data_IF_437294314222
#
_entry.id   IF_437294314222
#
_cell.length_a   1.000
_cell.length_b   1.000
_cell.length_c   1.000
_cell.angle_alpha   90.00
_cell.angle_beta   90.00
_cell.angle_gamma   90.00
#
_symmetry.space_group_name_H-M   'P 1'
#
loop_
_entity.id
_entity.type
_entity.pdbx_description
1 polymer ?
#
# COMPACT_ATOMS: atom_id res chain seq x y z
N UNK A 1 7.14 5.12 36.99
CA UNK A 1 8.69 4.37 36.47
C UNK A 1 8.50 4.30 35.16
N UNK A 2 8.29 5.30 34.21
CA UNK A 2 9.12 5.20 32.84
C UNK A 2 10.29 4.98 32.29
N UNK A 3 10.17 3.74 31.32
CA UNK A 3 11.63 3.44 30.49
C UNK A 3 11.44 2.15 30.44
N UNK A 4 11.13 1.69 29.25
CA UNK A 4 11.66 0.60 28.37
C UNK A 4 10.82 0.05 27.43
N UNK A 5 10.36 0.73 26.51
CA UNK A 5 9.70 0.46 25.58
C UNK A 5 10.00 1.12 24.16
N UNK A 6 11.84 1.05 23.99
CA UNK A 6 12.18 1.77 22.19
C UNK A 6 13.78 0.48 22.21
N UNK A 7 13.53 -0.50 21.88
CA UNK A 7 14.08 -1.60 21.05
C UNK A 7 13.27 -2.88 20.59
N UNK A 8 12.65 -2.72 19.68
CA UNK A 8 11.76 -3.70 18.90
C UNK A 8 12.16 -3.73 17.47
N UNK A 9 12.62 -3.05 17.00
CA UNK A 9 13.12 -3.16 15.68
C UNK A 9 13.81 -3.98 15.42
N UNK A 10 12.99 -4.79 15.20
CA UNK A 10 13.05 -6.19 14.27
C UNK A 10 14.03 -5.86 12.81
N UNK A 11 14.62 -6.33 12.65
CA UNK A 11 16.11 -6.36 11.68
C UNK A 11 14.56 -6.59 10.33
N UNK A 12 14.03 -5.54 10.01
CA UNK A 12 13.99 -5.72 8.49
C UNK A 12 14.85 -5.61 7.66
N UNK A 13 15.55 -6.34 7.75
CA UNK A 13 16.79 -6.51 6.60
C UNK A 13 16.83 -6.40 5.20
N UNK A 14 17.47 -5.73 4.35
CA UNK A 14 17.44 -5.90 2.80
C UNK A 14 17.08 -7.16 2.05
N UNK A 15 17.31 -8.41 2.88
CA UNK A 15 17.18 -9.65 2.97
C UNK A 15 15.48 -9.82 2.92
N UNK A 16 14.55 -8.91 3.75
CA UNK A 16 12.88 -9.34 3.43
C UNK A 16 12.65 -8.52 2.43
N UNK A 17 13.39 -7.43 1.97
CA UNK A 17 12.91 -6.46 0.64
C UNK A 17 13.20 -7.43 -0.53
N UNK A 18 14.35 -8.10 -0.46
CA UNK A 18 14.60 -9.69 -1.46
C UNK A 18 13.51 -10.66 -1.45
N UNK A 19 13.21 -10.98 -0.06
CA UNK A 19 11.91 -11.86 -0.37
C UNK A 19 10.69 -11.12 -0.90
N UNK A 20 10.60 -10.00 -0.62
CA UNK A 20 9.50 -9.07 -1.15
C UNK A 20 10.09 -9.21 -2.94
N UNK A 21 8.94 -9.90 -3.32
CA UNK A 21 9.12 -9.98 -4.80
C UNK A 21 8.31 -8.94 -5.63
N UNK A 22 9.48 -8.05 -5.52
CA UNK A 22 8.82 -6.54 -6.49
C UNK A 22 10.53 -6.62 -7.88
N UNK A 23 11.56 -7.35 -7.73
CA UNK A 23 11.86 -7.51 -8.72
C UNK A 23 12.52 -8.52 -9.08
N UNK A 24 12.08 -9.55 -10.15
CA UNK A 24 12.24 -11.07 -10.27
C UNK A 24 14.04 -10.81 -10.47
N UNK A 25 14.66 -11.75 -9.59
CA UNK A 25 15.93 -12.18 -9.12
C UNK A 25 16.60 -11.87 -10.66
N UNK A 26 16.41 -12.76 -11.72
CA UNK A 26 17.14 -13.06 -13.28
C UNK A 26 17.16 -11.64 -13.48
N UNK A 27 16.49 -10.96 -13.34
CA UNK A 27 16.32 -9.21 -14.06
C UNK A 27 17.58 -8.67 -13.21
N UNK A 28 17.53 -8.21 -12.00
CA UNK A 28 18.61 -7.96 -11.56
C UNK A 28 19.92 -8.42 -11.69
N UNK A 29 20.30 -9.81 -11.82
CA UNK A 29 21.22 -10.17 -12.46
C UNK A 29 21.59 -9.73 -13.79
N UNK A 30 20.83 -9.82 -14.56
CA UNK A 30 20.88 -9.16 -15.99
C UNK A 30 21.39 -7.87 -16.17
N UNK A 31 20.62 -6.93 -15.23
CA UNK A 31 21.23 -5.47 -15.09
C UNK A 31 22.72 -5.10 -14.56
N UNK A 32 22.72 -5.95 -13.45
CA UNK A 32 24.48 -5.97 -13.16
C UNK A 32 25.15 -6.67 -13.99
N UNK A 33 24.84 -7.66 -14.40
CA UNK A 33 26.27 -8.11 -15.24
C UNK A 33 26.24 -7.14 -16.84
N UNK A 34 24.49 -6.02 -17.16
CA UNK A 34 25.04 -5.22 -18.36
C UNK A 34 25.77 -4.37 -18.21
N UNK A 35 25.67 -3.79 -16.72
CA UNK A 35 26.37 -2.68 -15.87
C UNK A 35 28.07 -2.76 -16.44
N UNK A 36 28.15 -4.01 -15.71
CA UNK A 36 29.98 -4.63 -15.78
C UNK A 36 30.21 -4.57 -16.94
N UNK A 37 29.41 -5.09 -17.87
CA UNK A 37 29.92 -5.03 -19.55
C UNK A 37 29.83 -3.35 -19.70
N UNK A 38 29.04 -3.06 -19.91
CA UNK A 38 29.68 -1.26 -20.32
C UNK A 38 30.97 -1.20 -19.45
N UNK A 39 31.12 -1.20 -18.04
CA UNK A 39 32.33 -0.85 -17.90
C UNK A 39 33.21 -1.32 -18.15
N UNK A 40 33.15 -2.65 -18.61
CA UNK A 40 34.89 -3.21 -19.30
C UNK A 40 34.81 -3.07 -20.62
N UNK A 41 33.58 -2.82 -21.50
CA UNK A 41 33.75 -2.19 -22.43
C UNK A 41 34.60 -0.92 -22.80
N UNK A 42 33.82 0.32 -22.15
CA UNK A 42 34.75 1.51 -21.58
C UNK A 42 36.31 1.81 -21.67
N UNK A 43 36.27 0.34 -20.35
CA UNK A 43 37.95 0.04 -20.14
C UNK A 43 38.73 -0.04 -21.56
N UNK A 44 38.46 -0.93 -22.12
CA UNK A 44 39.04 -1.62 -23.52
C UNK A 44 39.00 -0.54 -24.37
N UNK A 45 37.99 0.25 -24.48
CA UNK A 45 37.97 1.53 -25.24
C UNK A 45 38.60 2.57 -25.65
N UNK A 46 39.32 2.73 -23.83
CA UNK A 46 40.05 4.00 -23.48
C UNK A 46 41.79 3.70 -23.36
N UNK A 47 41.99 2.16 -23.63
CA UNK A 47 43.15 1.57 -23.86
C UNK A 47 43.02 0.89 -24.97
N UNK A 48 42.27 1.39 -25.79
CA UNK A 48 42.23 0.86 -27.04
C UNK A 48 43.16 -0.39 -27.73
N UNK A 49 42.38 -1.23 -26.70
CA UNK A 49 43.12 -2.49 -26.93
C UNK A 49 42.36 -3.25 -27.69
N UNK A 50 42.80 -3.39 -29.30
CA UNK A 50 41.76 -4.14 -30.22
C UNK A 50 41.89 -5.88 -30.23
N UNK A 51 42.88 -6.25 -30.02
CA UNK A 51 43.04 -7.69 -29.34
C UNK A 51 41.79 -8.30 -28.39
N UNK A 52 41.64 -7.26 -26.95
CA UNK A 52 40.92 -7.58 -26.11
C UNK A 52 40.25 -7.13 -26.25
N UNK A 53 39.43 -6.25 -27.33
CA UNK A 53 37.93 -6.14 -27.65
C UNK A 53 37.49 -6.88 -28.73
N UNK A 54 38.32 -7.68 -29.43
CA UNK A 54 37.78 -8.72 -30.36
C UNK A 54 37.72 -9.79 -29.38
N UNK A 55 38.52 -10.69 -28.71
CA UNK A 55 38.25 -11.48 -27.14
C UNK A 55 36.50 -11.18 -26.77
N UNK A 56 36.50 -9.97 -26.10
CA UNK A 56 35.26 -9.61 -25.28
C UNK A 56 34.60 -9.59 -26.75
N UNK A 57 34.15 -9.35 -27.53
CA UNK A 57 33.29 -9.24 -28.53
C UNK A 57 32.86 -10.80 -28.95
N UNK A 58 33.88 -11.50 -29.15
CA UNK A 58 33.91 -13.43 -29.30
C UNK A 58 32.68 -13.76 -27.86
N UNK A 59 33.34 -13.38 -26.21
CA UNK A 59 32.56 -13.77 -25.48
C UNK A 59 31.23 -13.25 -25.21
N UNK A 60 31.14 -11.63 -25.32
CA UNK A 60 29.72 -11.16 -25.55
C UNK A 60 28.34 -12.19 -26.41
N UNK A 61 28.92 -12.40 -27.66
CA UNK A 61 28.08 -13.19 -28.80
C UNK A 61 27.79 -14.27 -28.02
N UNK A 62 28.77 -14.86 -27.48
CA UNK A 62 28.77 -16.75 -26.87
C UNK A 62 27.70 -16.49 -26.03
N UNK A 63 27.76 -15.29 -24.84
CA UNK A 63 26.98 -15.36 -23.58
C UNK A 63 25.82 -14.75 -23.89
N UNK A 64 25.49 -14.08 -24.84
CA UNK A 64 24.14 -12.87 -25.24
C UNK A 64 23.33 -14.43 -25.70
N UNK A 65 23.63 -14.91 -26.68
CA UNK A 65 23.06 -16.37 -27.37
C UNK A 65 22.72 -17.14 -26.34
N UNK A 66 23.85 -17.73 -25.60
CA UNK A 66 23.68 -19.13 -24.64
C UNK A 66 22.53 -18.26 -23.60
N UNK A 67 23.04 -17.11 -22.93
CA UNK A 67 21.72 -16.31 -21.91
C UNK A 67 19.78 -16.37 -22.37
N UNK A 68 19.97 -15.97 -23.91
CA UNK A 68 18.54 -15.66 -24.57
C UNK A 68 17.86 -16.69 -24.90
N UNK A 69 18.27 -17.90 -25.32
CA UNK A 69 18.43 -19.65 -26.22
C UNK A 69 17.86 -20.29 -24.70
N UNK A 70 19.02 -20.45 -23.89
CA UNK A 70 18.93 -21.44 -22.90
C UNK A 70 18.53 -21.38 -21.49
N UNK A 71 19.21 -20.20 -21.19
CA UNK A 71 19.32 -19.65 -19.42
C UNK A 71 17.51 -18.90 -19.45
N UNK A 72 17.20 -18.09 -20.22
CA UNK A 72 15.94 -17.38 -20.30
C UNK A 72 15.03 -18.28 -20.64
N UNK A 73 14.78 -18.90 -21.04
CA UNK A 73 13.53 -20.43 -21.20
C UNK A 73 13.49 -21.27 -20.09
N UNK A 74 14.89 -21.42 -19.84
CA UNK A 74 14.51 -22.65 -18.41
C UNK A 74 14.06 -21.80 -17.44
N UNK A 75 14.31 -20.66 -17.11
CA UNK A 75 13.84 -19.93 -15.98
C UNK A 75 12.53 -19.70 -16.20
N UNK A 76 12.29 -18.92 -17.02
CA UNK A 76 10.72 -18.43 -17.58
C UNK A 76 9.92 -19.49 -17.80
N UNK A 77 10.00 -20.54 -18.32
CA UNK A 77 9.23 -21.67 -18.99
C UNK A 77 8.85 -21.31 -20.01
N UNK A 78 8.94 -19.82 -20.53
CA UNK A 78 8.50 -19.74 -21.83
C UNK A 78 9.13 -19.61 -22.63
N UNK A 79 9.02 -20.04 -24.37
CA UNK A 79 9.98 -19.96 -25.76
C UNK A 79 10.34 -18.35 -25.48
N UNK A 80 11.77 -18.38 -26.50
CA UNK A 80 12.07 -17.16 -27.03
C UNK A 80 10.79 -16.93 -28.40
N UNK A 81 10.07 -17.83 -29.03
CA UNK A 81 9.26 -17.29 -29.98
C UNK A 81 7.75 -17.46 -29.97
N UNK A 82 7.78 -17.30 -28.19
CA UNK A 82 6.11 -16.77 -27.90
C UNK A 82 5.73 -15.63 -28.20
N UNK A 83 4.35 -15.06 -28.76
CA UNK A 83 4.13 -13.76 -29.43
C UNK A 83 3.58 -12.97 -27.72
N UNK A 84 3.91 -13.50 -26.62
CA UNK A 84 3.60 -12.60 -25.59
C UNK A 84 5.24 -11.96 -25.04
N UNK A 85 6.13 -12.63 -25.93
CA UNK A 85 7.10 -12.06 -25.14
C UNK A 85 8.23 -11.24 -26.21
N UNK A 86 7.39 -9.99 -26.04
CA UNK A 86 7.89 -8.86 -26.55
C UNK A 86 9.39 -7.93 -25.87
N UNK A 87 9.26 -7.68 -24.47
CA UNK A 87 10.18 -7.07 -23.93
C UNK A 87 11.45 -7.70 -24.40
N UNK A 88 11.72 -9.17 -23.96
CA UNK A 88 13.04 -10.04 -24.68
C UNK A 88 13.62 -9.61 -25.88
N UNK A 89 12.58 -9.83 -26.91
CA UNK A 89 12.68 -9.68 -28.31
C UNK A 89 13.48 -8.65 -28.69
N UNK A 90 12.82 -7.63 -28.35
CA UNK A 90 13.79 -6.14 -28.22
C UNK A 90 14.87 -6.03 -27.63
N UNK A 91 14.93 -6.38 -26.56
CA UNK A 91 16.38 -6.16 -25.60
C UNK A 91 17.60 -6.99 -26.93
N UNK A 92 17.06 -7.69 -27.44
CA UNK A 92 18.02 -9.04 -28.48
C UNK A 92 18.11 -8.20 -29.43
N UNK A 93 17.47 -7.50 -30.39
CA UNK A 93 17.37 -7.03 -31.10
C UNK A 93 18.25 -5.94 -31.42
N UNK A 94 18.26 -4.97 -30.16
CA UNK A 94 19.16 -3.86 -29.86
C UNK A 94 20.28 -4.18 -29.31
N UNK A 95 20.90 -5.55 -28.60
CA UNK A 95 21.44 -6.11 -28.78
C UNK A 95 22.75 -6.25 -30.05
N UNK A 96 21.96 -6.73 -30.74
CA UNK A 96 22.22 -7.24 -31.93
C UNK A 96 22.86 -6.28 -32.63
N UNK A 97 22.10 -5.20 -32.94
CA UNK A 97 22.80 -3.84 -33.30
C UNK A 97 24.08 -3.11 -32.61
N UNK A 98 24.01 -3.35 -31.69
CA UNK A 98 25.11 -3.07 -30.40
C UNK A 98 26.18 -4.02 -30.64
N UNK A 99 26.36 -5.80 -30.88
CA UNK A 99 27.22 -6.17 -31.85
C UNK A 99 27.99 -6.07 -33.41
N UNK A 100 26.97 -5.72 -34.13
CA UNK A 100 27.39 -5.36 -35.13
C UNK A 100 28.20 -3.91 -35.01
N UNK A 101 27.59 -2.86 -34.58
CA UNK A 101 28.97 -1.64 -34.45
C UNK A 101 29.85 -1.80 -34.06
N UNK A 102 30.01 -2.85 -32.34
CA UNK A 102 31.33 -3.09 -31.74
C UNK A 102 32.36 -3.91 -33.11
N UNK A 103 31.45 -4.59 -33.75
CA UNK A 103 31.79 -5.33 -34.85
C UNK A 103 32.98 -4.57 -35.98
N UNK A 104 31.50 -3.67 -36.68
CA UNK A 104 32.33 -2.21 -37.88
C UNK A 104 33.82 -1.98 -36.95
N UNK A 105 33.48 -1.59 -35.19
CA UNK A 105 34.47 -0.58 -34.80
C UNK A 105 36.23 -1.47 -34.67
N UNK A 106 36.11 -2.67 -34.35
CA UNK A 106 36.83 -3.72 -34.46
C UNK A 106 37.44 -3.89 -35.84
N UNK A 107 36.75 -3.76 -36.69
CA UNK A 107 37.42 -3.87 -38.23
C UNK A 107 37.81 -2.43 -38.32
N UNK A 108 37.64 -1.41 -37.97
CA UNK A 108 38.17 0.01 -38.00
C UNK A 108 39.14 0.91 -37.74
N UNK A 109 39.47 0.06 -36.45
CA UNK A 109 40.22 0.31 -35.78
C UNK A 109 39.87 1.63 -35.14
N UNK A 110 40.69 1.62 -33.80
CA UNK A 110 40.69 2.70 -32.84
C UNK A 110 41.24 3.82 -33.80
N UNK A 111 41.02 5.73 -33.22
CA UNK A 111 41.27 6.45 -34.09
C UNK A 111 42.34 6.90 -32.90
N UNK A 112 43.44 7.91 -32.95
CA UNK A 112 44.45 8.05 -32.22
C UNK A 112 43.83 9.32 -31.19
N UNK A 113 43.08 10.05 -31.54
CA UNK A 113 42.03 11.12 -30.38
C UNK A 113 41.01 10.57 -29.78
N UNK A 114 41.07 10.39 -28.67
CA UNK A 114 39.37 9.47 -28.05
C UNK A 114 39.24 10.30 -27.06
N UNK A 115 40.27 11.44 -25.94
CA UNK A 115 39.92 11.97 -25.26
C UNK A 115 38.96 12.76 -25.24
N UNK A 116 37.56 13.03 -25.62
CA UNK A 116 36.79 13.87 -26.16
C UNK A 116 35.51 13.74 -25.80
N UNK A 117 34.84 14.29 -25.06
CA UNK A 117 33.45 14.32 -24.90
C UNK A 117 32.73 14.32 -26.41
N UNK A 118 31.37 13.34 -26.74
CA UNK A 118 30.70 13.66 -27.78
C UNK A 118 30.07 14.70 -27.96
N UNK A 119 29.23 15.07 -27.07
CA UNK A 119 28.78 16.19 -26.95
C UNK A 119 29.65 17.76 -27.29
N UNK A 120 30.51 17.84 -26.76
CA UNK A 120 31.15 18.94 -26.83
C UNK A 120 31.92 19.36 -27.57
N UNK A 121 31.86 18.99 -28.98
CA UNK A 121 32.44 18.78 -30.31
C UNK A 121 32.24 20.22 -31.08
N UNK A 122 30.76 20.66 -31.02
CA UNK A 122 30.18 21.49 -31.26
C UNK A 122 29.92 23.10 -30.32
N UNK A 123 29.78 23.97 -30.16
CA UNK A 123 28.93 24.91 -29.02
C UNK A 123 27.69 25.32 -29.91
N UNK A 124 26.71 24.64 -30.27
CA UNK A 124 25.65 24.61 -30.64
C UNK A 124 24.16 24.39 -29.72
N UNK A 125 23.29 24.99 -29.86
CA UNK A 125 21.71 24.76 -28.75
C UNK A 125 21.71 23.42 -28.57
N UNK A 126 21.73 22.84 -29.67
CA UNK A 126 21.40 20.82 -29.55
C UNK A 126 22.46 20.13 -28.85
N UNK A 127 23.33 20.88 -28.50
CA UNK A 127 24.76 20.35 -27.93
C UNK A 127 24.93 20.52 -26.88
N UNK A 128 24.65 21.99 -26.23
CA UNK A 128 24.15 22.77 -25.09
C UNK A 128 22.80 22.03 -24.40
N UNK A 129 21.79 21.57 -24.95
CA UNK A 129 20.65 20.59 -24.19
C UNK A 129 21.07 19.61 -24.01
N UNK A 130 21.67 18.83 -24.96
CA UNK A 130 21.78 17.35 -24.24
C UNK A 130 23.42 17.32 -23.78
N UNK A 131 24.17 18.16 -23.28
CA UNK A 131 24.77 18.00 -22.84
C UNK A 131 24.73 18.28 -21.63
N UNK A 132 23.38 19.41 -21.40
CA UNK A 132 22.61 19.88 -19.60
C UNK A 132 21.75 18.38 -19.34
N UNK A 133 21.05 17.46 -20.67
CA UNK A 133 20.28 16.17 -20.52
C UNK A 133 21.33 15.46 -19.61
N UNK A 134 22.47 15.04 -20.30
CA UNK A 134 23.55 14.08 -20.15
C UNK A 134 23.81 14.51 -18.32
N UNK A 135 23.81 15.78 -17.99
CA UNK A 135 24.48 16.40 -16.48
C UNK A 135 22.98 15.58 -15.90
N UNK A 136 21.71 15.35 -16.17
CA UNK A 136 20.84 15.40 -15.44
C UNK A 136 20.55 14.13 -15.02
N UNK A 137 20.94 12.71 -15.90
CA UNK A 137 21.28 11.96 -15.79
C UNK A 137 22.18 10.97 -14.38
N UNK A 138 21.32 11.28 -12.86
CA UNK A 138 22.09 10.73 -11.94
C UNK A 138 23.48 9.62 -12.24
N UNK A 139 24.29 10.05 -11.77
CA UNK A 139 26.01 9.42 -11.71
C UNK A 139 26.26 9.26 -13.07
N UNK A 140 25.80 9.24 -13.88
CA UNK A 140 26.70 9.31 -15.38
C UNK A 140 27.65 9.73 -15.67
N UNK A 141 27.43 11.21 -15.24
CA UNK A 141 28.65 11.78 -15.86
C UNK A 141 29.72 11.47 -14.56
N UNK A 142 29.81 11.25 -13.11
CA UNK A 142 30.56 11.32 -11.86
C UNK A 142 31.14 9.71 -12.67
N UNK A 143 30.51 8.52 -12.58
CA UNK A 143 31.09 7.45 -13.21
C UNK A 143 31.94 7.68 -14.42
N UNK A 144 31.52 8.57 -15.37
CA UNK A 144 32.14 8.56 -16.56
C UNK A 144 33.43 9.55 -16.23
N UNK A 145 33.58 10.27 -15.76
CA UNK A 145 34.64 10.99 -14.84
C UNK A 145 35.59 10.01 -14.50
N UNK A 146 34.77 9.01 -13.18
CA UNK A 146 36.25 8.64 -13.06
C UNK A 146 36.91 7.05 -13.81
N UNK A 147 35.75 6.49 -14.39
CA UNK A 147 36.26 5.54 -15.71
C UNK A 147 37.38 6.70 -16.60
N UNK A 148 37.61 7.59 -16.85
CA UNK A 148 38.26 8.19 -18.21
C UNK A 148 39.41 8.28 -17.24
N UNK A 149 39.26 8.87 -16.24
CA UNK A 149 40.64 8.60 -15.04
C UNK A 149 41.43 7.32 -14.57
N UNK A 150 40.63 6.33 -14.38
CA UNK A 150 41.42 5.10 -13.91
C UNK A 150 42.05 4.61 -15.28
N UNK A 151 41.69 4.49 -16.51
CA UNK A 151 41.97 3.76 -17.82
C UNK A 151 43.24 5.20 -18.77
N UNK A 152 43.14 6.26 -18.38
CA UNK A 152 44.02 6.97 -19.26
C UNK A 152 45.43 7.45 -18.06
N UNK A 153 46.46 6.73 -18.98
CA UNK A 153 47.50 7.48 -17.88
C UNK A 153 47.67 9.05 -18.01
N UNK A 154 47.51 9.54 -16.67
CA UNK A 154 47.65 10.71 -16.63
C UNK A 154 48.70 11.03 -14.84
N UNK A 155 49.17 11.90 -15.21
CA UNK A 155 50.04 12.47 -13.49
C UNK A 155 49.50 12.98 -12.83
N UNK A 156 47.73 13.59 -12.82
CA UNK A 156 47.09 14.43 -11.82
C UNK A 156 46.44 13.13 -10.92
N UNK A 157 46.22 13.73 -9.67
CA UNK A 157 45.12 12.82 -8.52
C UNK A 157 44.07 12.82 -8.95
N UNK A 158 43.12 11.85 -8.23
CA UNK A 158 41.60 12.32 -8.81
C UNK A 158 40.76 13.14 -8.65
N UNK A 159 41.26 14.11 -7.50
CA UNK A 159 40.60 15.52 -7.15
C UNK A 159 40.52 16.18 -8.00
N UNK A 160 42.09 16.56 -8.32
CA UNK A 160 42.64 17.85 -9.42
C UNK A 160 42.17 17.34 -10.66
N UNK A 161 41.97 16.08 -11.45
CA UNK A 161 41.33 15.44 -12.41
C UNK A 161 39.36 16.05 -12.48
N UNK A 162 39.29 15.55 -11.28
CA UNK A 162 37.00 15.88 -11.40
C UNK A 162 37.15 17.26 -11.19
N UNK A 163 37.90 18.14 -10.70
CA UNK A 163 38.23 19.49 -10.33
C UNK A 163 38.13 19.99 -12.08
N UNK A 164 39.23 19.60 -12.76
CA UNK A 164 39.26 19.95 -14.49
C UNK A 164 38.33 19.23 -15.11
N UNK A 165 37.33 18.64 -14.86
CA UNK A 165 36.50 18.02 -15.12
C UNK A 165 34.65 19.26 -15.40
N UNK A 166 35.09 18.99 -14.09
CA UNK A 166 33.72 20.17 -13.85
C UNK A 166 34.15 21.71 -14.26
N UNK A 167 35.70 22.42 -14.38
CA UNK A 167 35.74 23.49 -14.85
C UNK A 167 35.57 23.54 -16.56
N UNK A 168 35.49 22.25 -16.52
CA UNK A 168 35.43 22.10 -18.43
C UNK A 168 34.01 22.18 -18.73
N UNK A 169 32.97 21.53 -18.21
CA UNK A 169 32.23 21.49 -18.21
C UNK A 169 31.52 22.82 -18.12
N UNK A 170 31.65 23.66 -17.04
CA UNK A 170 31.24 24.82 -16.60
C UNK A 170 31.82 25.82 -17.93
N UNK A 171 32.89 25.93 -18.23
CA UNK A 171 33.24 26.99 -19.27
C UNK A 171 32.56 26.33 -20.67
N UNK A 172 32.58 24.79 -20.85
CA UNK A 172 31.71 24.38 -22.11
C UNK A 172 30.43 24.77 -22.28
N UNK A 173 30.02 24.99 -21.36
CA UNK A 173 28.01 25.50 -21.24
C UNK A 173 28.10 26.92 -21.52
N UNK A 174 28.91 27.77 -20.41
CA UNK A 174 29.44 28.84 -20.92
C UNK A 174 29.79 29.51 -22.17
N UNK A 175 30.58 28.82 -23.22
CA UNK A 175 31.06 29.01 -24.10
C UNK A 175 29.53 28.92 -25.43
N UNK A 176 28.89 28.15 -24.98
CA UNK A 176 27.71 27.63 -25.88
C UNK A 176 26.39 29.07 -25.27
N UNK A 177 26.44 29.14 -24.88
CA UNK A 177 25.38 30.86 -24.49
C UNK A 177 26.36 31.62 -25.12
N UNK A 178 27.29 31.94 -24.79
CA UNK A 178 28.15 32.78 -25.27
C UNK A 178 28.20 32.98 -26.95
N UNK A 179 28.28 31.88 -27.49
CA UNK A 179 28.32 31.46 -28.84
C UNK A 179 26.90 32.36 -29.37
N UNK A 180 25.40 31.46 -28.87
CA UNK A 180 24.26 32.02 -28.89
C UNK A 180 23.88 32.98 -28.54
N UNK A 181 24.47 33.79 -27.86
CA UNK A 181 24.86 35.45 -27.68
C UNK A 181 25.17 36.16 -28.89
N UNK A 182 26.25 35.44 -29.56
CA UNK A 182 27.20 36.42 -30.73
C UNK A 182 26.11 35.83 -31.41
N UNK A 183 25.47 34.66 -32.12
CA UNK A 183 25.35 34.13 -33.04
C UNK A 183 23.02 34.85 -33.05
N UNK A 184 22.73 34.93 -32.09
CA UNK A 184 21.67 35.98 -32.00
C UNK A 184 21.32 37.41 -30.93
N UNK A 185 22.37 38.16 -31.30
CA UNK A 185 22.26 38.93 -30.53
C UNK A 185 21.00 39.95 -30.30
N UNK A 186 21.04 40.11 -28.76
CA UNK A 186 18.89 41.02 -28.69
C UNK A 186 20.06 42.24 -28.41
N UNK A 187 19.40 43.57 -28.92
CA UNK A 187 19.47 45.34 -28.66
C UNK A 187 19.80 45.60 -27.96
N UNK A 188 20.44 46.32 -27.02
CA UNK A 188 20.81 46.76 -25.61
C UNK A 188 19.50 47.74 -25.39
N UNK A 189 18.96 47.94 -24.06
CA UNK A 189 17.80 48.88 -24.02
C UNK A 189 16.65 48.56 -24.37
N UNK A 190 16.72 47.71 -25.52
CA UNK A 190 14.99 46.80 -25.88
C UNK A 190 13.95 45.61 -25.07
N UNK A 191 12.68 46.09 -24.98
CA UNK A 191 12.07 45.31 -24.08
C UNK A 191 11.87 44.06 -24.90
N UNK A 192 12.50 42.53 -24.04
CA UNK A 192 12.06 41.54 -24.12
C UNK A 192 10.63 41.57 -24.63
N UNK A 193 10.29 40.33 -25.65
CA UNK A 193 9.16 40.13 -26.35
C UNK A 193 8.23 39.37 -25.46
N UNK A 194 6.85 39.77 -25.06
CA UNK A 194 5.87 39.58 -23.66
C UNK A 194 5.49 38.03 -24.37
N UNK A 195 5.58 37.59 -25.37
CA UNK A 195 5.86 35.65 -25.78
C UNK A 195 6.88 35.16 -24.83
N UNK A 196 8.26 35.58 -25.25
CA UNK A 196 8.95 34.85 -23.92
C UNK A 196 8.81 34.93 -22.99
N UNK A 197 8.53 36.45 -22.19
CA UNK A 197 8.33 36.38 -20.56
C UNK A 197 6.89 35.95 -19.94
N UNK A 198 5.79 36.18 -20.78
CA UNK A 198 4.80 35.59 -20.40
C UNK A 198 4.51 33.52 -20.64
N UNK A 199 5.23 32.96 -21.47
CA UNK A 199 5.74 32.09 -22.37
C UNK A 199 6.56 31.41 -21.34
N UNK A 200 7.84 31.66 -20.72
CA UNK A 200 8.67 30.59 -20.31
C UNK A 200 8.42 30.98 -18.83
N UNK A 201 7.90 32.49 -18.39
CA UNK A 201 7.49 32.37 -16.70
C UNK A 201 6.34 31.52 -16.54
N UNK A 202 5.73 32.08 -17.60
CA UNK A 202 4.22 31.53 -17.54
C UNK A 202 3.95 29.98 -17.16
N UNK A 203 4.83 29.06 -18.17
CA UNK A 203 5.06 27.21 -17.82
C UNK A 203 5.80 27.10 -16.76
N UNK A 204 6.74 27.61 -15.91
CA UNK A 204 7.38 27.46 -15.07
C UNK A 204 6.52 27.87 -13.71
N UNK A 205 5.19 29.27 -13.65
CA UNK A 205 4.82 29.39 -12.70
C UNK A 205 3.72 28.04 -12.45
N UNK A 206 2.91 27.71 -13.82
CA UNK A 206 1.95 26.50 -14.01
C UNK A 206 2.57 25.38 -13.39
N UNK A 207 3.97 24.89 -14.02
CA UNK A 207 4.88 23.47 -13.36
C UNK A 207 4.47 23.96 -11.70
N UNK A 208 5.02 24.69 -11.05
CA UNK A 208 5.12 25.11 -9.61
C UNK A 208 3.29 25.00 -8.71
N UNK A 209 2.46 25.65 -9.45
CA UNK A 209 1.24 25.11 -9.26
C UNK A 209 0.89 23.93 -9.29
N UNK A 210 0.85 22.99 -10.48
CA UNK A 210 0.73 21.87 -10.66
C UNK A 210 1.36 21.25 -9.58
N UNK A 211 2.38 21.38 -9.18
CA UNK A 211 3.70 20.03 -8.18
C UNK A 211 2.48 20.32 -6.81
N UNK A 212 2.17 21.42 -6.51
CA UNK A 212 1.24 21.92 -5.37
C UNK A 212 0.26 21.31 -5.09
N UNK A 213 -0.90 21.52 -6.26
CA UNK A 213 -2.18 21.07 -5.95
C UNK A 213 -2.57 19.81 -6.61
N UNK A 214 -1.76 19.13 -7.59
CA UNK A 214 -2.17 17.93 -8.35
C UNK A 214 -1.79 16.62 -6.76
N UNK A 215 -1.03 16.76 -6.14
CA UNK A 215 -1.24 15.77 -4.73
C UNK A 215 -2.74 15.48 -4.20
N UNK A 216 -3.26 17.09 -4.01
CA UNK A 216 -4.41 17.38 -3.51
C UNK A 216 -5.74 17.26 -4.50
N UNK A 217 -5.78 17.04 -5.39
CA UNK A 217 -6.41 16.47 -6.59
C UNK A 217 -6.44 14.99 -6.74
N UNK A 218 -5.25 14.36 -6.67
CA UNK A 218 -5.48 12.97 -6.47
C UNK A 218 -6.17 12.73 -5.03
N UNK A 219 -5.58 13.07 -4.20
CA UNK A 219 -6.32 13.16 -2.92
C UNK A 219 -7.98 13.15 -3.03
N UNK A 220 -8.60 13.88 -3.37
CA UNK A 220 -9.83 14.31 -3.56
C UNK A 220 -10.96 13.22 -4.65
N UNK A 221 -10.13 12.65 -5.93
CA UNK A 221 -10.40 11.60 -6.77
C UNK A 221 -10.47 9.97 -5.86
N UNK A 222 -9.52 10.31 -4.88
CA UNK A 222 -9.72 9.14 -3.94
C UNK A 222 -10.77 8.32 -3.59
N UNK A 223 -11.79 9.04 -3.38
CA UNK A 223 -13.23 8.23 -2.92
C UNK A 223 -14.08 8.26 -4.19
N UNK A 224 -13.82 8.85 -5.44
CA UNK A 224 -14.68 8.53 -6.47
C UNK A 224 -14.53 7.63 -7.62
N UNK A 225 -13.24 7.28 -7.63
CA UNK A 225 -12.24 6.40 -9.07
C UNK A 225 -12.22 4.83 -7.94
N UNK A 226 -12.42 4.57 -7.24
CA UNK A 226 -11.98 3.24 -6.19
C UNK A 226 -13.28 2.39 -6.33
N UNK A 227 -13.06 1.15 -6.55
CA UNK A 227 -13.73 -0.02 -6.67
C UNK A 227 -14.39 -0.18 -5.27
N UNK A 228 -15.93 -0.90 -5.07
CA UNK A 228 -16.02 -0.70 -3.74
C UNK A 228 -15.67 -2.30 -3.31
N UNK A 229 -15.11 -2.55 -2.08
CA UNK A 229 -14.86 -4.20 -1.37
C UNK A 229 -15.76 -4.14 -0.41
N UNK A 230 -16.77 -4.94 -0.13
CA UNK A 230 -17.37 -5.16 1.03
C UNK A 230 -16.10 -6.35 1.80
N UNK A 231 -16.16 -6.68 3.15
CA UNK A 231 -15.60 -7.43 3.35
C UNK A 231 -15.92 -8.85 3.47
N UNK A 232 -15.79 -10.01 3.70
CA UNK A 232 -15.85 -11.39 3.13
C UNK A 232 -16.17 -11.92 4.23
N UNK A 233 -15.15 -11.76 5.67
CA UNK A 233 -15.76 -12.31 6.95
C UNK A 233 -15.35 -11.56 7.86
N UNK A 234 -16.17 -11.51 8.99
CA UNK A 234 -16.74 -10.76 10.00
C UNK A 234 -16.76 -11.58 11.44
N UNK A 235 -15.74 -11.43 12.39
CA UNK A 235 -15.66 -12.08 13.41
C UNK A 235 -16.21 -11.36 14.49
N UNK A 236 -16.77 -11.30 15.21
CA UNK A 236 -17.21 -10.75 16.85
C UNK A 236 -16.98 -11.81 17.75
N UNK A 237 -16.52 -11.20 19.04
CA UNK A 237 -16.22 -11.69 19.96
C UNK A 237 -16.74 -11.08 21.20
N UNK A 238 -17.34 -11.30 22.26
CA UNK A 238 -17.46 -10.82 23.45
C UNK A 238 -17.18 -11.14 24.74
N UNK A 239 -15.78 -11.01 25.12
CA UNK A 239 -15.13 -11.61 26.06
C UNK A 239 -15.91 -10.54 28.19
N UNK A 240 -15.87 -11.84 28.71
CA UNK A 240 -15.55 -10.97 30.29
C UNK A 240 -14.47 -10.75 30.85
N UNK A 241 -13.67 -10.31 31.52
CA UNK A 241 -12.02 -10.18 32.07
C UNK A 241 -11.50 -10.66 31.28
N UNK A 242 -10.41 -11.88 31.59
CA UNK A 242 -9.57 -12.53 31.11
C UNK A 242 -9.79 -13.93 31.38
N UNK A 243 -11.58 -14.05 30.84
CA UNK A 243 -12.14 -15.49 30.69
C UNK A 243 -12.12 -16.04 29.27
N UNK A 244 -12.61 -17.33 29.12
CA UNK A 244 -13.21 -17.30 27.79
C UNK A 244 -14.27 -16.71 27.32
N UNK A 245 -14.00 -16.32 25.91
CA UNK A 245 -15.39 -15.58 25.06
C UNK A 245 -16.49 -16.11 25.52
N UNK A 246 -17.69 -15.40 25.76
CA UNK A 246 -19.33 -15.37 26.17
C UNK A 246 -20.09 -15.97 24.87
N UNK A 247 -19.63 -15.09 24.06
CA UNK A 247 -19.88 -14.81 22.27
C UNK A 247 -19.11 -15.24 21.19
N UNK A 248 -18.77 -15.81 21.02
CA UNK A 248 -17.75 -15.85 19.50
C UNK A 248 -18.69 -15.92 18.25
N UNK A 249 -18.94 -15.50 16.88
CA UNK A 249 -19.51 -15.58 15.67
C UNK A 249 -18.66 -15.17 14.63
N UNK A 250 -18.51 -15.78 13.41
CA UNK A 250 -17.82 -15.72 11.94
C UNK A 250 -18.97 -15.48 11.52
N UNK A 251 -19.29 -14.59 10.78
CA UNK A 251 -20.14 -14.20 9.85
C UNK A 251 -19.34 -14.22 8.40
N UNK A 252 -20.26 -15.02 7.46
CA UNK A 252 -20.01 -15.50 6.17
C UNK A 252 -20.83 -14.05 5.16
N UNK A 253 -19.82 -14.20 3.75
CA UNK A 253 -20.53 -13.36 2.81
C UNK A 253 -21.66 -13.29 2.58
N UNK A 254 -22.94 -13.97 2.95
CA UNK A 254 -24.17 -14.71 2.96
C UNK A 254 -24.98 -13.64 3.61
N UNK A 255 -24.52 -13.58 5.08
CA UNK A 255 -25.08 -12.20 5.79
C UNK A 255 -24.85 -11.18 5.50
N UNK A 256 -24.02 -10.99 4.92
CA UNK A 256 -22.67 -9.14 4.26
C UNK A 256 -23.51 -8.75 3.10
N UNK A 257 -24.48 -8.38 3.25
CA UNK A 257 -25.42 -7.62 1.85
C UNK A 257 -25.26 -5.94 1.76
N UNK A 258 -24.78 -6.13 0.35
CA UNK A 258 -25.01 -4.57 0.45
C UNK A 258 -25.79 -3.85 0.92
N UNK A 259 -25.99 -2.52 0.88
CA UNK A 259 -27.30 -1.86 1.57
C UNK A 259 -28.25 -1.84 0.20
N UNK A 260 -29.42 -1.85 0.17
CA UNK A 260 -30.48 -1.13 -1.01
C UNK A 260 -30.56 -0.11 -1.33
N UNK A 261 -30.64 0.44 -2.55
CA UNK A 261 -30.54 1.55 -3.35
C UNK A 261 -31.47 2.58 -2.24
N UNK A 262 -32.95 2.26 -1.84
CA UNK A 262 -33.96 2.49 -1.27
C UNK A 262 -33.70 2.78 0.07
N UNK A 263 -33.38 1.95 1.11
CA UNK A 263 -32.77 2.13 2.18
C UNK A 263 -31.71 3.17 2.68
N UNK A 264 -30.62 3.11 1.58
CA UNK A 264 -29.66 4.15 1.23
C UNK A 264 -30.43 5.60 1.50
N UNK A 265 -31.33 5.89 0.05
CA UNK A 265 -31.74 7.17 0.05
C UNK A 265 -32.50 7.48 1.64
N UNK A 266 -33.33 6.71 2.26
CA UNK A 266 -33.78 7.15 3.31
C UNK A 266 -32.72 7.18 4.91
N UNK A 267 -31.75 6.31 4.94
CA UNK A 267 -30.97 6.81 5.32
C UNK A 267 -29.89 8.27 5.12
N UNK A 268 -29.91 8.72 3.81
CA UNK A 268 -29.59 9.94 3.91
C UNK A 268 -30.56 11.19 4.35
N UNK A 269 -31.82 10.99 4.08
CA UNK A 269 -33.11 11.39 4.28
C UNK A 269 -32.92 11.76 5.94
N UNK A 270 -32.85 10.46 6.59
CA UNK A 270 -32.90 10.78 8.10
C UNK A 270 -32.01 11.93 8.80
N UNK A 271 -30.62 11.56 8.22
CA UNK A 271 -29.51 12.84 8.27
C UNK A 271 -29.78 13.93 7.66
N UNK A 272 -30.28 14.14 7.25
CA UNK A 272 -30.88 15.87 6.08
C UNK A 272 -30.23 17.07 6.45
N UNK A 273 -30.70 16.84 7.66
CA UNK A 273 -30.29 18.28 9.39
C UNK A 273 -28.63 17.92 9.59
N UNK A 274 -28.26 17.21 9.32
CA UNK A 274 -26.78 17.40 9.98
C UNK A 274 -25.81 17.47 8.95
N UNK A 275 -25.46 18.54 8.81
CA UNK A 275 -23.93 19.20 7.75
C UNK A 275 -23.22 18.14 7.50
N UNK A 276 -22.81 17.24 9.06
CA UNK A 276 -21.35 16.56 9.27
C UNK A 276 -21.69 15.41 8.80
N UNK A 277 -22.93 14.83 8.72
CA UNK A 277 -23.42 13.70 8.58
C UNK A 277 -23.87 13.35 7.04
N UNK A 278 -24.16 14.15 6.31
CA UNK A 278 -24.15 14.52 4.38
C UNK A 278 -22.75 14.70 4.07
N UNK A 279 -21.84 14.94 4.74
CA UNK A 279 -20.76 15.42 4.59
C UNK A 279 -20.16 14.00 4.64
N UNK A 280 -20.58 13.06 5.52
CA UNK A 280 -19.59 12.16 5.52
C UNK A 280 -20.35 11.41 4.46
N UNK A 281 -21.33 10.81 4.35
CA UNK A 281 -22.63 9.81 3.66
C UNK A 281 -22.29 10.67 1.84
N UNK A 282 -21.68 11.84 1.91
CA UNK A 282 -21.71 12.21 0.64
C UNK A 282 -20.43 11.19 0.07
N UNK A 283 -19.32 10.74 0.81
CA UNK A 283 -18.13 9.69 0.59
C UNK A 283 -18.51 8.48 -0.19
N UNK A 284 -19.68 8.18 0.15
CA UNK A 284 -20.08 6.65 -0.08
C UNK A 284 -21.18 6.33 -0.95
N UNK A 285 -21.41 5.13 -1.52
CA UNK A 285 -22.16 4.94 -2.50
C UNK A 285 -22.95 3.80 -1.71
N UNK A 286 -24.55 3.20 -2.31
CA UNK A 286 -25.05 1.94 -1.28
C UNK A 286 -23.98 0.98 -1.60
N UNK A 287 -23.19 0.88 -2.28
CA UNK A 287 -22.60 -0.64 -2.78
C UNK A 287 -21.67 -0.74 -1.84
N UNK A 288 -20.92 0.67 -1.25
CA UNK A 288 -19.81 0.82 -0.50
C UNK A 288 -20.34 0.18 1.23
N UNK A 289 -21.28 0.00 1.53
CA UNK A 289 -22.24 0.34 2.71
C UNK A 289 -22.78 -0.92 2.65
N UNK A 290 -22.71 -1.87 3.79
CA UNK A 290 -23.05 -3.28 4.46
C UNK A 290 -23.87 -3.41 5.32
N UNK A 291 -24.95 -4.03 5.34
CA UNK A 291 -25.56 -4.78 6.71
C UNK A 291 -25.29 -6.17 7.01
N UNK A 292 -24.62 -6.21 7.88
CA UNK A 292 -24.01 -7.18 8.70
C UNK A 292 -25.30 -8.09 9.89
N UNK A 293 -25.83 -9.01 8.53
CA UNK A 293 -26.81 -9.79 10.34
C UNK A 293 -26.21 -10.97 10.76
N UNK A 294 -25.94 -10.61 11.86
CA UNK A 294 -25.41 -11.55 13.05
C UNK A 294 -26.34 -12.04 13.77
N UNK A 295 -25.77 -13.51 13.58
CA UNK A 295 -27.24 -14.35 14.64
C UNK A 295 -26.84 -14.34 15.48
N UNK A 296 -27.59 -14.15 16.53
CA UNK A 296 -27.63 -13.63 18.20
C UNK A 296 -26.83 -15.08 18.95
N UNK A 297 -27.43 -16.02 18.53
CA UNK A 297 -26.76 -17.64 19.06
C UNK A 297 -25.14 -17.62 18.68
N UNK A 298 -24.15 -17.96 19.82
CA UNK A 298 -22.87 -17.72 19.45
C UNK A 298 -22.82 -19.51 18.55
N UNK A 299 -21.90 -19.41 17.76
CA UNK A 299 -21.23 -20.41 17.23
C UNK A 299 -20.83 -21.06 17.79
N UNK A 300 -19.72 -20.95 19.04
CA UNK A 300 -19.30 -21.73 19.58
C UNK A 300 -20.13 -21.81 21.10
N UNK A 301 -19.55 -23.29 21.60
CA UNK A 301 -20.21 -23.92 22.73
C UNK A 301 -19.39 -23.15 23.91
N UNK A 302 -19.43 -22.58 25.15
CA UNK A 302 -19.00 -22.30 26.17
C UNK A 302 -17.73 -23.10 26.85
N UNK A 303 -16.69 -23.20 26.38
CA UNK A 303 -16.01 -24.30 27.23
C UNK A 303 -15.39 -23.28 28.53
N UNK A 304 -15.32 -22.96 29.10
CA UNK A 304 -15.22 -22.25 30.46
C UNK A 304 -15.26 -23.32 31.37
N UNK A 305 -13.34 -23.46 32.02
CA UNK A 305 -13.45 -24.95 33.04
C UNK A 305 -14.15 -24.28 34.15
N UNK A 306 -14.87 -25.49 35.37
CA UNK A 306 -15.63 -24.85 36.27
C UNK A 306 -14.91 -24.75 37.52
N UNK A 307 -13.18 -24.22 37.61
CA UNK A 307 -13.11 -23.61 39.03
C UNK A 307 -12.73 -22.37 37.77
N UNK A 308 -12.91 -21.96 36.59
CA UNK A 308 -12.36 -20.63 36.27
C UNK A 308 -14.20 -19.59 36.25
N UNK A 309 -15.32 -20.78 36.15
CA UNK A 309 -16.51 -20.08 36.26
C UNK A 309 -16.82 -19.94 38.21
N UNK A 310 -16.60 -20.92 38.52
CA UNK A 310 -16.58 -20.55 40.39
C UNK A 310 -15.53 -19.38 40.47
N UNK A 311 -14.37 -18.43 39.66
CA UNK A 311 -13.85 -17.24 39.94
C UNK A 311 -14.38 -16.31 39.24
N UNK A 312 -14.90 -16.94 38.42
CA UNK A 312 -15.92 -15.52 37.59
C UNK A 312 -17.29 -15.31 38.23
N UNK A 313 -17.54 -16.15 38.96
CA UNK A 313 -19.22 -15.78 39.78
C UNK A 313 -18.44 -15.21 40.91
N UNK A 314 -17.17 -15.26 41.94
CA UNK A 314 -16.29 -14.31 42.83
C UNK A 314 -16.17 -13.23 42.96
N UNK A 315 -15.50 -13.31 41.00
CA UNK A 315 -14.98 -11.50 40.81
C UNK A 315 -16.05 -10.54 40.60
N UNK A 316 -17.00 -11.16 39.96
CA UNK A 316 -18.30 -10.29 39.75
C UNK A 316 -18.97 -9.54 40.67
N UNK A 317 -19.16 -10.93 41.86
CA UNK A 317 -19.54 -10.13 43.45
C UNK A 317 -18.63 -9.12 43.81
N UNK A 318 -17.10 -9.61 43.90
CA UNK A 318 -16.46 -8.04 44.65
C UNK A 318 -16.11 -7.20 43.94
N UNK A 319 -15.50 -7.08 42.97
CA UNK A 319 -15.11 -5.94 41.59
C UNK A 319 -15.73 -6.09 40.72
N UNK A 320 -15.64 -5.06 40.02
CA UNK A 320 -16.36 -4.05 38.59
C UNK A 320 -15.19 -4.97 37.31
N UNK A 321 -15.83 -5.94 36.68
CA UNK A 321 -15.29 -6.56 35.80
C UNK A 321 -14.81 -5.87 34.52
N UNK A 322 -14.19 -5.96 33.35
CA UNK A 322 -14.31 -5.11 32.26
C UNK A 322 -15.47 -6.14 31.23
N UNK A 323 -15.78 -5.73 30.20
CA UNK A 323 -16.43 -6.28 29.09
C UNK A 323 -15.86 -5.86 28.10
N UNK A 324 -15.43 -6.89 27.23
CA UNK A 324 -14.60 -6.63 25.70
C UNK A 324 -15.82 -7.01 24.52
N UNK A 325 -15.60 -6.15 23.76
CA UNK A 325 -16.34 -6.33 22.38
C UNK A 325 -15.45 -6.41 21.12
N UNK A 326 -14.57 -7.35 20.52
CA UNK A 326 -13.70 -7.41 19.33
C UNK A 326 -14.66 -7.54 18.48
N UNK A 327 -14.23 -6.93 17.06
CA UNK A 327 -14.72 -7.04 16.10
C UNK A 327 -13.79 -7.27 15.06
N UNK A 328 -13.94 -8.25 14.21
CA UNK A 328 -12.27 -8.31 13.21
C UNK A 328 -12.99 -8.34 11.59
N UNK A 329 -12.70 -7.60 10.66
CA UNK A 329 -13.10 -7.95 9.28
C UNK A 329 -11.73 -7.97 8.46
N UNK A 330 -12.39 -9.36 7.78
CA UNK A 330 -11.94 -9.87 6.48
C UNK A 330 -11.96 -9.33 4.79
N UNK A 331 -10.77 -8.87 4.38
CA UNK A 331 -11.19 -8.15 3.20
C UNK A 331 -10.39 -9.07 2.21
N UNK A 332 -10.95 -9.70 1.63
CA UNK A 332 -10.09 -10.51 0.30
C UNK A 332 -9.74 -9.68 -0.82
N UNK A 333 -8.47 -8.86 -0.43
CA UNK A 333 -7.87 -8.09 -2.12
C UNK A 333 -7.26 -9.25 -2.70
N UNK A 334 -7.38 -9.87 -3.76
CA UNK A 334 -7.21 -10.55 -4.69
C UNK A 334 -5.53 -10.19 -5.05
N UNK A 335 -5.46 -8.91 -5.02
CA UNK A 335 -3.67 -8.44 -5.18
C UNK A 335 -3.16 -8.15 -3.96
N UNK A 336 -3.03 -8.62 -2.98
CA UNK A 336 -2.55 -7.80 -2.05
C UNK A 336 -2.12 -8.68 -0.83
N UNK A 337 -0.84 -8.96 -0.32
CA UNK A 337 -0.50 -9.97 0.03
C UNK A 337 0.26 -9.27 0.94
N UNK A 338 0.40 -7.76 1.46
CA UNK A 338 0.84 -7.44 2.42
C UNK A 338 0.43 -6.27 3.12
N UNK A 339 -0.93 -6.21 3.50
CA UNK A 339 -1.80 -5.84 4.13
C UNK A 339 -2.79 -7.24 5.18
N UNK A 340 -2.46 -7.07 6.74
CA UNK A 340 -3.06 -7.78 7.50
C UNK A 340 -4.54 -7.85 6.71
N UNK A 341 -5.03 -9.22 6.26
CA UNK A 341 -5.90 -9.26 5.79
C UNK A 341 -7.40 -9.06 6.50
N UNK A 342 -7.49 -9.29 7.71
CA UNK A 342 -8.39 -9.43 9.25
C UNK A 342 -7.69 -7.43 9.77
N UNK A 343 -8.35 -6.63 10.31
CA UNK A 343 -8.49 -5.65 10.52
C UNK A 343 -9.56 -5.62 11.82
N UNK A 344 -9.60 -4.86 12.77
CA UNK A 344 -10.63 -5.05 14.10
C UNK A 344 -10.14 -3.74 15.21
N UNK A 345 -10.72 -4.05 15.82
CA UNK A 345 -10.25 -2.77 17.62
C UNK A 345 -11.77 -3.22 18.35
N UNK A 346 -11.18 -2.84 19.42
CA UNK A 346 -12.24 -3.29 20.79
C UNK A 346 -12.52 -2.03 21.56
N UNK A 347 -13.98 -2.57 21.89
CA UNK A 347 -15.04 -1.73 22.85
C UNK A 347 -14.44 -1.89 24.16
N UNK A 348 -14.19 -1.64 25.40
CA UNK A 348 -14.03 -2.06 26.59
C UNK A 348 -14.86 -1.69 27.15
N UNK A 349 -15.82 -1.62 28.24
CA UNK A 349 -16.78 -1.48 28.85
C UNK A 349 -16.30 -1.83 30.77
N UNK A 350 -16.68 -1.13 31.77
CA UNK A 350 -16.40 -1.85 32.89
C UNK A 350 -17.86 -2.10 33.31
N UNK A 351 -18.14 -3.17 33.77
CA UNK A 351 -19.14 -3.46 34.61
C UNK A 351 -19.27 -2.69 36.01
N UNK A 352 -19.76 -1.70 36.42
CA UNK A 352 -19.89 -1.13 37.48
C UNK A 352 -21.10 -0.93 38.31
N UNK A 353 -22.09 -1.39 38.21
CA UNK A 353 -23.37 -1.99 38.59
C UNK A 353 -23.05 -2.82 39.46
N UNK A 354 -23.29 -2.84 40.67
CA UNK A 354 -22.84 -4.03 41.30
C UNK A 354 -24.44 -4.96 41.16
N UNK A 355 -25.97 -4.39 40.98
CA UNK A 355 -26.89 -4.91 40.37
C UNK A 355 -26.70 -6.23 39.47
N UNK A 356 -26.30 -5.48 38.20
CA UNK A 356 -26.31 -5.85 37.25
C UNK A 356 -24.96 -7.08 37.36
N UNK A 357 -24.13 -6.83 38.41
CA UNK A 357 -23.03 -8.47 38.68
C UNK A 357 -23.74 -9.07 39.14
N UNK A 358 -24.67 -8.76 39.91
CA UNK A 358 -25.11 -9.62 40.51
C UNK A 358 -26.06 -10.85 40.02
N UNK A 359 -27.04 -10.28 39.08
CA UNK A 359 -27.90 -10.89 37.99
C UNK A 359 -26.82 -11.33 36.58
N UNK A 360 -25.81 -10.96 37.06
CA UNK A 360 -24.94 -12.19 35.81
C UNK A 360 -24.38 -13.52 36.68
N UNK A 361 -24.15 -12.91 38.11
CA UNK A 361 -23.68 -13.95 38.59
C UNK A 361 -24.23 -14.97 38.92
N UNK A 362 -25.73 -14.44 39.23
CA UNK A 362 -27.06 -15.59 39.42
C UNK A 362 -27.02 -16.43 38.14
N UNK A 363 -27.16 -15.99 36.74
CA UNK A 363 -27.20 -16.52 35.86
C UNK A 363 -26.13 -17.10 35.50
N UNK A 364 -25.05 -16.89 35.69
CA UNK A 364 -24.05 -17.92 36.00
C UNK A 364 -23.99 -19.20 37.07
N UNK A 365 -25.09 -19.31 38.14
CA UNK A 365 -25.06 -20.12 39.11
C UNK A 365 -26.04 -21.06 38.61
N UNK A 366 -26.56 -20.69 37.74
CA UNK A 366 -28.41 -21.77 36.86
C UNK A 366 -29.13 -21.25 37.82
N UNK A 367 -29.53 -20.06 38.07
CA UNK A 367 -30.69 -19.52 38.69
C UNK A 367 -31.66 -19.16 37.69
N UNK A 368 -33.20 -20.34 37.70
CA UNK A 368 -33.82 -19.70 36.44
C UNK A 368 -34.79 -18.77 36.16
N UNK A 369 -34.57 -17.76 37.52
CA UNK A 369 -35.32 -16.45 37.54
C UNK A 369 -34.59 -15.51 36.73
N UNK A 370 -33.38 -15.76 36.42
CA UNK A 370 -32.81 -14.67 35.62
C UNK A 370 -32.53 -14.96 34.23
N UNK A 371 -33.77 -14.61 33.34
CA UNK A 371 -33.94 -15.04 32.04
C UNK A 371 -32.84 -14.06 31.24
N UNK A 372 -32.15 -12.83 31.67
CA UNK A 372 -31.81 -12.31 30.32
C UNK A 372 -30.82 -10.94 31.84
N UNK A 373 -29.86 -10.55 30.90
CA UNK A 373 -28.92 -9.40 31.91
C UNK A 373 -28.64 -8.53 30.55
N UNK A 374 -28.65 -7.29 30.85
CA UNK A 374 -28.87 -6.23 30.14
C UNK A 374 -27.27 -5.27 30.01
N UNK A 375 -26.36 -5.81 29.72
CA UNK A 375 -24.96 -4.86 29.74
C UNK A 375 -25.10 -3.39 29.03
N UNK A 376 -24.67 -2.09 29.51
CA UNK A 376 -24.40 -0.96 29.15
C UNK A 376 -24.06 -0.70 27.66
N UNK A 377 -23.92 -0.09 27.40
CA UNK A 377 -23.75 -0.11 25.88
C UNK A 377 -22.78 -0.22 25.35
N UNK A 378 -22.31 -1.20 24.28
CA UNK A 378 -20.93 -1.66 23.92
C UNK A 378 -20.97 -2.00 22.54
N UNK A 379 -22.28 -2.49 22.26
CA UNK A 379 -22.67 -2.62 20.78
C UNK A 379 -22.62 -1.57 19.40
N UNK A 380 -21.41 -1.46 18.74
CA UNK A 380 -21.70 -0.06 17.65
C UNK A 380 -22.83 0.05 16.77
N UNK A 381 -23.06 0.98 16.61
CA UNK A 381 -24.25 1.51 14.93
C UNK A 381 -23.88 1.35 13.56
N UNK A 382 -22.30 1.83 13.85
CA UNK A 382 -21.73 1.97 12.29
C UNK A 382 -20.70 2.11 12.66
N UNK A 383 -19.71 1.32 11.85
CA UNK A 383 -18.09 1.04 11.74
C UNK A 383 -17.70 1.87 10.17
N UNK A 384 -16.81 2.14 10.52
CA UNK A 384 -16.27 2.17 9.08
C UNK A 384 -14.71 1.21 8.77
N UNK A 385 -14.59 0.83 8.07
CA UNK A 385 -13.48 -0.36 7.70
C UNK A 385 -12.60 0.73 6.26
N UNK A 386 -11.72 1.17 6.82
CA UNK A 386 -10.92 2.37 6.56
C UNK A 386 -9.50 1.43 5.25
N UNK A 387 -9.39 2.11 4.29
CA UNK A 387 -8.35 1.37 4.10
C UNK A 387 -7.17 1.35 4.28
N UNK A 388 -6.91 1.78 4.95
CA UNK A 388 -5.54 1.47 6.18
C UNK A 388 -5.57 0.71 6.88
N UNK A 389 -6.87 -0.30 7.10
CA UNK A 389 -6.83 -1.61 7.78
C UNK A 389 -7.36 -1.44 8.81
N UNK A 390 -8.11 -0.13 9.53
CA UNK A 390 -8.29 0.73 10.80
C UNK A 390 -9.79 0.34 10.85
N UNK A 391 -10.46 -0.15 11.84
CA UNK A 391 -12.05 0.30 12.09
C UNK A 391 -12.22 0.50 12.89
N UNK A 392 -13.22 1.97 12.93
CA UNK A 392 -13.22 2.62 13.29
C UNK A 392 -14.85 2.79 13.69
N UNK A 393 -15.34 3.71 14.61
CA UNK A 393 -16.83 3.68 14.94
C UNK A 393 -16.98 4.87 14.27
N UNK A 394 -18.43 4.79 13.64
CA UNK A 394 -18.79 6.29 12.70
C UNK A 394 -18.93 7.17 13.97
N UNK A 395 -18.85 8.48 14.14
CA UNK A 395 -19.55 9.22 15.22
C UNK A 395 -20.12 10.31 14.25
N UNK A 396 -19.57 10.31 12.95
CA UNK A 396 -20.78 11.82 11.85
C UNK A 396 -22.30 12.01 11.78
N UNK A 397 -22.60 10.53 12.26
CA UNK A 397 -23.84 9.87 12.18
C UNK A 397 -24.97 10.37 13.42
N UNK A 398 -24.40 9.25 14.27
CA UNK A 398 -25.09 9.30 16.27
C UNK A 398 -24.34 10.01 16.84
N UNK A 399 -25.75 10.34 17.69
CA UNK A 399 -25.21 10.69 18.91
C UNK A 399 -24.49 9.74 20.00
N UNK A 400 -25.65 8.76 19.76
CA UNK A 400 -25.75 7.72 20.50
C UNK A 400 -25.23 6.07 19.74
N UNK A 401 -23.48 6.22 20.11
CA UNK A 401 -22.73 5.68 19.02
C UNK A 401 -22.81 4.30 19.26
N UNK A 402 -23.10 3.57 20.52
CA UNK A 402 -23.52 1.97 20.82
C UNK A 402 -24.83 1.71 21.43
N UNK A 403 -25.14 0.58 21.54
CA UNK A 403 -26.38 0.28 21.85
C UNK A 403 -26.19 -0.92 22.91
N UNK A 404 -27.01 -1.30 23.83
CA UNK A 404 -27.39 -2.09 24.53
C UNK A 404 -27.61 -3.47 24.16
N UNK A 405 -27.21 -4.59 24.75
CA UNK A 405 -26.73 -5.66 24.61
C UNK A 405 -27.45 -6.73 26.23
N UNK A 406 -28.42 -7.57 25.51
CA UNK A 406 -28.82 -8.49 26.71
C UNK A 406 -28.39 -10.05 26.29
N UNK A 407 -27.64 -10.26 26.79
CA UNK A 407 -27.25 -11.64 27.53
C UNK A 407 -28.17 -12.68 27.83
N UNK A 408 -27.91 -13.78 27.59
CA UNK A 408 -28.76 -15.32 28.01
C UNK A 408 -27.69 -16.19 27.54
N UNK A 409 -27.84 -16.82 28.83
CA UNK A 409 -27.14 -18.61 29.20
C UNK A 409 -28.23 -18.92 28.81
N UNK A 410 -28.58 -20.52 28.01
CA UNK A 410 -28.57 -21.69 27.14
C UNK A 410 -28.31 -22.43 27.97
N UNK A 411 -28.83 -23.63 28.12
CA UNK A 411 -28.32 -24.50 28.59
C UNK A 411 -29.14 -25.88 27.86
N UNK A 412 -28.09 -27.18 27.56
CA UNK A 412 -29.31 -27.85 26.59
C UNK A 412 -28.18 -29.27 26.71
N UNK A 413 -29.14 -30.26 26.71
CA UNK A 413 -28.39 -32.22 26.57
C UNK A 413 -28.61 -32.77 25.36
N UNK A 414 -27.77 -32.96 24.53
CA UNK A 414 -27.44 -33.54 23.58
C UNK A 414 -28.39 -34.82 23.78
N UNK A 415 -29.17 -35.31 23.08
CA UNK A 415 -30.16 -36.34 23.21
C UNK A 415 -28.87 -37.72 23.07
N UNK A 416 -28.45 -38.40 23.98
CA UNK A 416 -27.84 -39.74 24.38
C UNK A 416 -26.37 -39.36 25.04
N UNK A 417 -26.06 -37.90 25.97
CA UNK A 417 -24.90 -37.88 26.50
C UNK A 417 -25.21 -37.20 27.57
N UNK A 418 -24.54 -37.65 28.73
CA UNK A 418 -25.02 -37.28 30.12
C UNK A 418 -24.13 -35.98 30.11
N UNK A 419 -23.77 -35.04 29.38
CA UNK A 419 -22.93 -33.45 29.19
C UNK A 419 -24.05 -32.68 29.27
N UNK A 420 -24.24 -31.81 30.19
CA UNK A 420 -24.62 -31.02 29.29
C UNK A 420 -23.81 -29.92 29.03
N UNK A 421 -24.43 -28.97 27.49
CA UNK A 421 -24.01 -28.00 27.14
C UNK A 421 -24.44 -26.63 27.28
N UNK A 422 -23.34 -25.71 27.27
CA UNK A 422 -23.79 -24.47 27.53
C UNK A 422 -23.48 -23.41 26.90
N UNK A 423 -24.34 -22.53 26.24
CA UNK A 423 -24.31 -21.24 25.14
C UNK A 423 -24.60 -19.82 25.59
N UNK A 424 -23.91 -18.91 24.58
CA UNK A 424 -24.57 -17.79 25.00
C UNK A 424 -25.53 -17.08 23.74
N UNK A 425 -26.52 -16.40 24.43
CA UNK A 425 -27.28 -15.97 23.30
C UNK A 425 -27.20 -14.34 24.00
N UNK A 426 -27.45 -13.36 22.88
CA UNK A 426 -26.76 -11.67 22.57
C UNK A 426 -27.73 -11.86 21.81
N UNK A 427 -29.09 -10.84 22.53
CA UNK A 427 -30.03 -10.03 21.60
C UNK A 427 -29.61 -8.39 21.83
N UNK A 428 -29.86 -7.71 20.57
CA UNK A 428 -30.15 -6.49 20.91
C UNK A 428 -31.82 -5.48 21.45
N UNK A 429 -31.75 -4.57 21.78
CA UNK A 429 -32.82 -4.01 21.94
C UNK A 429 -33.65 -3.85 20.17
N UNK A 430 -34.46 -4.40 20.28
CA UNK A 430 -35.22 -4.29 18.68
C UNK A 430 -36.84 -3.61 18.66
N UNK A 431 -37.29 -2.72 17.99
CA UNK A 431 -38.74 -2.31 17.53
C UNK A 431 -38.95 -2.10 16.59
N UNK A 432 -39.73 -1.23 15.79
CA UNK A 432 -40.14 -1.33 14.58
C UNK A 432 -39.20 -0.20 13.55
N UNK A 433 -39.27 0.43 14.46
CA UNK A 433 -38.05 1.85 13.98
C UNK A 433 -37.20 1.94 14.54
N UNK A 434 -36.32 0.67 15.84
CA UNK A 434 -35.29 0.42 16.27
C UNK A 434 -34.55 -0.35 15.76
N UNK A 435 -33.25 -0.86 15.70
CA UNK A 435 -32.15 0.48 15.75
C UNK A 435 -32.25 1.19 14.50
N UNK A 436 -32.28 0.86 13.26
CA UNK A 436 -32.43 1.65 11.78
C UNK A 436 -33.93 1.32 11.26
N UNK A 437 -34.40 2.58 11.22
CA UNK A 437 -35.69 2.99 10.84
C UNK A 437 -35.44 2.88 8.91
N UNK A 438 -34.32 2.55 8.36
CA UNK A 438 -34.37 2.74 7.13
C UNK A 438 -34.13 1.13 6.62
N UNK A 439 -34.27 0.44 6.64
CA UNK A 439 -34.08 -0.88 7.08
C UNK A 439 -35.45 -1.92 6.93
N UNK A 440 -35.61 -2.48 5.56
CA UNK A 440 -37.17 -2.70 5.46
C UNK A 440 -36.65 -4.11 6.39
N UNK A 441 -37.88 -4.77 6.93
CA UNK A 441 -38.00 -5.81 8.27
C UNK A 441 -37.17 -6.57 8.24
N UNK A 442 -36.56 -5.99 10.21
CA UNK A 442 -35.94 -5.94 11.41
C UNK A 442 -36.23 -7.52 11.80
N UNK A 443 -35.94 -8.79 11.19
CA UNK A 443 -36.21 -9.89 12.03
C UNK A 443 -35.62 -9.63 13.47
N UNK A 444 -35.66 -9.27 14.52
CA UNK A 444 -35.18 -9.27 16.17
C UNK A 444 -34.49 -10.51 16.47
N UNK A 445 -34.04 -11.71 15.83
CA UNK A 445 -33.28 -12.68 16.10
C UNK A 445 -32.19 -12.61 15.82
N UNK A 446 -31.79 -11.52 14.75
CA UNK A 446 -30.63 -11.02 14.25
C UNK A 446 -30.20 -9.88 14.62
N UNK A 447 -28.88 -9.57 14.97
CA UNK A 447 -27.91 -8.05 15.40
C UNK A 447 -27.68 -8.04 14.58
N UNK A 448 -28.05 -6.84 13.59
CA UNK A 448 -28.11 -6.26 12.71
C UNK A 448 -26.81 -5.00 12.65
N UNK A 449 -25.64 -5.19 11.70
CA UNK A 449 -24.45 -3.55 12.12
C UNK A 449 -24.72 -3.45 10.66
N UNK A 450 -23.96 -2.01 10.53
CA UNK A 450 -24.25 -0.97 9.62
C UNK A 450 -22.41 -0.72 9.08
N UNK A 451 -21.80 -1.43 7.79
CA UNK A 451 -20.47 -0.92 7.72
C UNK A 451 -20.33 -0.26 6.73
N UNK A 452 -19.49 1.12 6.94
CA UNK A 452 -18.59 1.64 5.61
C UNK A 452 -18.02 1.11 5.26
N UNK A 453 -17.66 0.58 3.72
CA UNK A 453 -16.52 0.34 3.82
C UNK A 453 -15.62 1.49 2.57
N UNK A 454 -14.06 1.76 2.64
CA UNK A 454 -13.79 2.59 2.40
C UNK A 454 -13.39 1.93 0.40
N UNK A 455 -13.64 2.82 -0.83
CA UNK A 455 -13.26 1.59 -1.83
C UNK A 455 -11.51 1.37 -1.78
N UNK A 456 -11.31 0.63 -3.00
CA UNK A 456 -9.92 0.06 -2.83
C UNK A 456 -9.28 0.56 -4.34
N UNK A 457 -8.26 1.07 -3.98
CA UNK A 457 -7.61 1.18 -5.61
C UNK A 457 -7.07 0.15 -6.17
N UNK A 458 -7.00 -0.05 -7.73
CA UNK A 458 -5.86 -0.96 -7.89
C UNK A 458 -4.40 -0.66 -7.81
N UNK A 459 -3.81 -1.78 -7.43
CA UNK A 459 -2.08 -2.00 -6.85
C UNK A 459 -1.49 -0.82 -7.36
N UNK A 460 -1.15 -0.48 -8.50
CA UNK A 460 -0.57 0.25 -9.15
C UNK A 460 -0.48 1.77 -9.08
N UNK A 461 -1.77 2.17 -8.58
CA UNK A 461 -1.52 3.36 -7.37
C UNK A 461 -1.80 3.67 -6.48
N UNK A 462 -1.97 2.69 -5.59
CA UNK A 462 -1.79 2.78 -4.30
C UNK A 462 -0.06 2.70 -3.44
N UNK A 463 0.40 1.79 -4.47
CA UNK A 463 2.03 2.11 -3.91
C UNK A 463 2.50 2.99 -4.01
N UNK A 464 2.27 3.82 -5.39
CA UNK A 464 2.32 5.25 -5.15
C UNK A 464 2.24 6.14 -4.12
N UNK A 465 1.33 6.07 -3.79
CA UNK A 465 0.14 7.03 -3.30
C UNK A 465 0.27 7.40 -1.62
N UNK A 466 0.24 5.93 -1.18
CA UNK A 466 0.14 5.54 0.06
C UNK A 466 1.58 4.30 0.86
N UNK A 467 2.49 5.08 0.74
CA UNK A 467 3.16 3.88 1.48
C UNK A 467 3.27 3.60 3.00
N UNK A 468 3.06 2.30 3.16
CA UNK A 468 2.88 1.92 4.82
C UNK A 468 3.53 2.74 5.73
N UNK A 469 3.10 3.23 6.65
CA UNK A 469 3.61 3.48 7.61
C UNK A 469 4.13 2.65 8.87
#
# INVERSE_FOLDING_TARGET
MYLNKFTGVAEDGVASYFKRNEVPIPFLIMLLAQFALIVIDRALYLRKYILGKLVFQIFMVLMIHIWMFFVLPAISHRGFVEDKNLPPKLWYFIKCIYLILSAYQIRSGYPTRILGNFFCKKYNYINYFLFKGYMLVPFLYELRSLMDWIWTDTSMNLSNWLKMEDIFANVFLLKCIRRAEEEYPTPRGSRRSSLTKYGLGGLLLFAIILIIWFPLLLFSLGNTVGRSLLPSDVTLELNIGGYQPLFKINVQQGAIKPLSYDSWRLLQAQYKNSAGALAFLANYDAADVAVISINGNSTAVWSISPPSQEALIQELNQTSVALHLRWQFTRDIEDVKEFERTHGDEKVVNLADPALRRELAAMLSGDAEVRGVTAPPILPKYLLVSRAGRVDVVRALDGEMYRNLTLRLHTGAFQNLSGLSEWWQVQGSCSENYPYPFLPDTDCSYLNIIVFCDKVFPCILHSYLWPPV
#
